data_IF_462274347542
#
_entry.id   IF_462274347542
#
_cell.length_a   1.000
_cell.length_b   1.000
_cell.length_c   1.000
_cell.angle_alpha   90.00
_cell.angle_beta   90.00
_cell.angle_gamma   90.00
#
_symmetry.space_group_name_H-M   'P 1'
#
loop_
_entity.id
_entity.type
_entity.pdbx_description
1 polymer ?
#
# COMPACT_ATOMS: atom_id res chain seq x y z
N UNK A 1 -10.45 -1.03 19.50
CA UNK A 1 -10.02 0.08 18.56
C UNK A 1 -10.86 1.04 18.16
N UNK A 2 -10.37 2.36 17.61
CA UNK A 2 -11.58 3.32 17.58
C UNK A 2 -12.82 2.80 16.23
N UNK A 3 -13.77 2.62 16.89
CA UNK A 3 -15.40 2.58 15.98
C UNK A 3 -15.90 3.41 16.35
N UNK A 4 -15.72 4.82 17.04
CA UNK A 4 -16.52 5.76 17.55
C UNK A 4 -15.57 7.03 16.87
N UNK A 5 -16.35 7.71 16.13
CA UNK A 5 -15.69 9.39 15.75
C UNK A 5 -14.87 9.91 16.98
N UNK A 6 -15.52 9.92 18.65
CA UNK A 6 -15.10 10.38 19.84
C UNK A 6 -15.04 9.38 21.11
N UNK A 7 -14.64 9.49 21.97
CA UNK A 7 -14.07 8.82 23.12
C UNK A 7 -13.65 10.00 24.16
N UNK A 8 -14.48 10.13 25.31
CA UNK A 8 -13.82 10.77 26.17
C UNK A 8 -12.81 10.04 27.50
N UNK A 9 -12.12 10.50 28.23
CA UNK A 9 -11.17 10.11 28.74
C UNK A 9 -10.51 11.15 29.96
N UNK A 10 -9.28 10.83 30.34
CA UNK A 10 -8.24 11.86 30.87
C UNK A 10 -7.21 11.22 30.45
N UNK A 11 -6.15 12.18 30.41
CA UNK A 11 -4.70 12.26 30.11
C UNK A 11 -4.11 12.96 31.20
N UNK A 12 -2.59 12.75 31.00
CA UNK A 12 -1.37 13.02 31.65
C UNK A 12 -0.36 12.89 31.24
N UNK A 13 0.97 13.60 31.57
CA UNK A 13 2.38 13.39 31.11
C UNK A 13 2.77 12.57 31.49
N UNK A 14 3.95 11.51 31.67
CA UNK A 14 4.13 10.37 32.05
C UNK A 14 4.97 10.91 33.16
N UNK A 15 5.79 12.08 33.18
CA UNK A 15 5.77 12.52 34.32
C UNK A 15 5.47 13.02 35.99
N UNK A 16 3.97 13.32 35.28
CA UNK A 16 3.18 13.88 36.61
C UNK A 16 1.56 12.97 36.29
N UNK A 17 1.67 11.72 36.43
CA UNK A 17 0.55 10.95 36.80
C UNK A 17 -0.58 11.74 37.55
N UNK A 18 -0.47 12.66 39.04
CA UNK A 18 -1.36 12.99 39.52
C UNK A 18 -1.99 14.13 39.38
N UNK A 19 -1.56 14.80 37.58
CA UNK A 19 -2.52 16.08 37.14
C UNK A 19 -3.18 15.03 36.14
N UNK A 20 -3.83 14.80 35.97
CA UNK A 20 -4.74 13.91 35.28
C UNK A 20 -5.75 15.24 34.43
N UNK A 21 -5.90 15.65 33.53
CA UNK A 21 -6.58 16.23 33.22
C UNK A 21 -7.69 15.44 31.91
N UNK A 22 -8.64 16.10 31.77
CA UNK A 22 -10.20 15.69 30.84
C UNK A 22 -9.58 15.68 29.27
N UNK A 23 -10.21 14.94 28.09
CA UNK A 23 -9.59 14.77 27.00
C UNK A 23 -10.68 14.38 26.15
N UNK A 24 -10.91 14.92 24.54
CA UNK A 24 -11.92 14.53 23.93
C UNK A 24 -10.80 13.86 22.98
N UNK A 25 -11.05 12.37 22.60
CA UNK A 25 -10.22 11.68 21.61
C UNK A 25 -11.02 11.80 20.70
N UNK A 26 -10.63 12.45 19.30
CA UNK A 26 -11.70 11.94 18.22
C UNK A 26 -10.79 11.77 16.88
N UNK A 27 -11.27 10.68 16.07
CA UNK A 27 -10.93 10.03 15.11
C UNK A 27 -11.87 10.38 14.41
N UNK A 28 -10.86 11.14 13.10
CA UNK A 28 -11.31 11.72 11.58
C UNK A 28 -10.92 11.34 10.74
N UNK A 29 -11.20 11.20 9.34
CA UNK A 29 -10.06 10.79 8.38
C UNK A 29 -9.16 10.12 8.56
N UNK A 30 -9.04 8.89 9.46
CA UNK A 30 -7.84 7.92 9.64
C UNK A 30 -6.63 9.12 10.62
N UNK A 31 -7.22 10.23 10.99
CA UNK A 31 -6.54 10.73 11.72
C UNK A 31 -6.88 10.88 13.41
N UNK A 32 -6.12 10.85 14.20
CA UNK A 32 -5.93 10.46 15.70
C UNK A 32 -6.30 12.04 16.19
N UNK A 33 -7.07 12.87 16.95
CA UNK A 33 -6.79 14.18 17.80
C UNK A 33 -7.02 13.91 18.79
N UNK A 34 -6.29 14.57 20.22
CA UNK A 34 -6.50 14.90 21.35
C UNK A 34 -6.85 15.92 21.77
N UNK A 35 -7.86 16.41 21.86
CA UNK A 35 -8.60 17.48 22.62
C UNK A 35 -8.75 17.54 23.81
N UNK A 36 -8.04 18.64 25.14
CA UNK A 36 -7.52 18.28 26.26
C UNK A 36 -7.09 20.00 26.97
N UNK A 37 -7.05 20.15 28.28
CA UNK A 37 -6.62 21.03 29.10
C UNK A 37 -5.38 20.51 29.43
N UNK A 38 -4.69 19.60 29.28
CA UNK A 38 -3.48 19.49 29.70
C UNK A 38 -2.45 19.97 28.54
N UNK A 39 -2.25 21.34 29.43
CA UNK A 39 -1.01 22.14 28.27
C UNK A 39 0.47 22.25 29.33
N UNK A 40 1.52 22.45 28.49
CA UNK A 40 2.64 22.57 29.02
C UNK A 40 2.90 23.66 29.54
N UNK A 41 3.85 23.75 30.78
CA UNK A 41 4.14 25.25 30.91
C UNK A 41 5.46 25.78 30.79
N UNK A 42 6.02 24.65 29.67
CA UNK A 42 7.11 25.22 28.79
C UNK A 42 6.60 25.34 26.82
N UNK A 43 7.35 26.21 26.11
CA UNK A 43 7.31 25.59 24.67
C UNK A 43 7.68 24.62 23.99
N UNK A 44 6.96 23.24 23.86
CA UNK A 44 6.85 22.46 23.37
C UNK A 44 6.25 22.50 21.72
N UNK A 45 7.53 22.03 20.82
CA UNK A 45 6.55 21.86 19.41
C UNK A 45 5.79 20.35 19.20
N UNK A 46 6.32 19.26 20.39
CA UNK A 46 5.96 18.02 20.61
C UNK A 46 6.39 17.39 21.59
N UNK A 47 4.72 16.72 22.29
CA UNK A 47 5.62 15.34 23.52
C UNK A 47 5.72 14.54 22.94
N UNK A 48 7.12 13.92 23.45
CA UNK A 48 7.07 12.56 23.81
C UNK A 48 6.28 11.35 23.88
N UNK A 49 5.15 11.43 24.84
CA UNK A 49 4.76 10.57 25.43
C UNK A 49 3.19 10.90 26.00
N UNK A 50 2.13 11.03 25.96
CA UNK A 50 1.12 11.34 26.46
C UNK A 50 0.57 9.86 27.16
N UNK A 51 -0.02 9.95 28.54
CA UNK A 51 -0.64 8.46 28.43
C UNK A 51 -2.30 9.03 29.21
N UNK A 52 -3.21 7.90 29.14
CA UNK A 52 -4.28 8.45 29.19
C UNK A 52 -5.06 6.73 29.57
N UNK A 53 -6.99 7.16 30.11
CA UNK A 53 -7.31 6.21 30.28
C UNK A 53 -8.79 6.76 29.86
N UNK A 54 -9.61 5.65 28.52
CA UNK A 54 -10.57 6.53 27.98
C UNK A 54 -11.74 5.22 28.38
N UNK A 55 -13.13 5.86 28.33
CA UNK A 55 -14.24 4.50 28.68
C UNK A 55 -14.67 4.20 27.44
N UNK A 56 -14.51 2.76 27.59
CA UNK A 56 -14.47 1.56 26.65
C UNK A 56 -13.40 1.41 25.59
N UNK A 57 -12.67 2.25 25.66
CA UNK A 57 -10.95 1.39 25.04
C UNK A 57 -9.71 1.40 26.16
N UNK A 58 -9.74 1.38 27.63
CA UNK A 58 -8.53 1.00 28.31
C UNK A 58 -7.79 2.24 28.55
N UNK A 59 -6.41 1.80 29.07
CA UNK A 59 -5.57 2.36 28.85
C UNK A 59 -4.95 2.77 27.54
N UNK A 60 -4.16 4.05 27.02
CA UNK A 60 -3.61 4.21 26.03
C UNK A 60 -2.38 5.29 25.85
N UNK A 61 -1.59 4.59 24.78
CA UNK A 61 0.01 5.01 25.57
C UNK A 61 0.00 6.17 24.17
N UNK A 62 0.14 7.35 23.91
CA UNK A 62 0.27 8.28 22.27
C UNK A 62 1.69 8.85 22.42
N UNK A 63 2.25 8.62 21.28
CA UNK A 63 3.70 8.96 21.03
C UNK A 63 4.31 9.79 20.15
N UNK A 64 5.24 10.68 19.87
CA UNK A 64 5.40 11.35 19.34
C UNK A 64 4.07 12.85 19.00
N UNK A 65 3.41 13.02 19.53
CA UNK A 65 2.51 14.44 19.93
C UNK A 65 2.89 15.59 19.91
N UNK A 66 2.33 15.71 18.38
CA UNK A 66 2.76 17.42 17.58
C UNK A 66 1.46 17.92 18.51
N UNK A 67 2.02 19.52 18.48
CA UNK A 67 1.22 20.07 19.07
C UNK A 67 0.48 21.25 18.01
N UNK A 68 -0.90 20.88 17.61
CA UNK A 68 -1.56 21.48 16.61
C UNK A 68 -1.51 23.28 17.26
N UNK A 69 -2.55 23.20 18.43
CA UNK A 69 -2.71 24.21 18.66
C UNK A 69 -2.92 24.56 20.29
N UNK A 70 -2.63 25.55 20.38
CA UNK A 70 -2.70 25.98 21.94
C UNK A 70 -3.66 27.26 21.79
N UNK A 71 -4.44 27.40 23.08
CA UNK A 71 -5.53 28.37 23.24
C UNK A 71 -5.14 28.83 24.76
N UNK A 72 -5.14 30.26 24.82
CA UNK A 72 -4.73 30.64 25.99
C UNK A 72 -6.49 31.16 26.78
N UNK A 73 -6.65 31.37 27.71
CA UNK A 73 -7.94 32.15 28.40
C UNK A 73 -8.16 31.78 29.64
N UNK A 74 -9.54 31.86 29.72
CA UNK A 74 -10.27 31.61 31.11
C UNK A 74 -9.71 29.98 31.61
N UNK A 75 -9.98 29.23 30.62
CA UNK A 75 -8.94 27.39 30.51
C UNK A 75 -8.07 27.82 29.58
N UNK A 76 -7.30 26.94 29.73
CA UNK A 76 -5.43 26.76 29.00
C UNK A 76 -6.31 25.38 28.34
N UNK A 77 -6.39 25.26 26.62
CA UNK A 77 -6.73 24.16 25.76
C UNK A 77 -5.56 23.80 24.76
N UNK A 78 -5.20 22.73 24.52
CA UNK A 78 -4.18 22.33 23.54
C UNK A 78 -4.92 21.06 22.53
N UNK A 79 -5.11 20.65 21.37
CA UNK A 79 -4.97 19.96 20.33
C UNK A 79 -3.56 19.31 20.30
N UNK A 80 -3.80 17.86 20.38
CA UNK A 80 -2.40 16.86 20.47
C UNK A 80 -2.87 16.01 19.18
N UNK A 81 -1.57 15.75 17.95
CA UNK A 81 -1.71 15.24 17.05
C UNK A 81 -0.96 14.08 17.58
N UNK A 82 -0.83 12.92 17.67
CA UNK A 82 -0.15 11.55 18.04
C UNK A 82 0.10 10.83 17.09
N UNK A 83 1.43 10.44 16.79
CA UNK A 83 2.28 9.91 15.50
C UNK A 83 1.68 8.29 15.58
N UNK A 84 1.51 7.78 17.12
CA UNK A 84 1.22 6.62 17.50
C UNK A 84 0.24 6.19 18.89
N UNK A 85 -0.58 5.86 18.63
CA UNK A 85 -1.45 5.45 19.67
C UNK A 85 -1.28 3.16 19.69
N UNK A 86 -1.27 3.47 21.35
CA UNK A 86 -1.28 2.01 21.72
C UNK A 86 -2.50 1.81 22.43
N UNK A 87 -3.02 1.29 22.35
CA UNK A 87 -4.30 0.69 22.94
C UNK A 87 -4.53 -0.36 24.12
N UNK A 88 -4.88 -0.44 25.36
CA UNK A 88 -4.76 -2.06 25.74
C UNK A 88 -5.66 -2.12 26.66
N UNK A 89 -6.58 -3.00 27.01
CA UNK A 89 -7.64 -3.08 27.64
C UNK A 89 -6.93 -2.94 29.68
N UNK A 90 -5.95 -3.89 29.62
CA UNK A 90 -5.62 -3.89 31.25
C UNK A 90 -4.65 -3.22 32.09
N UNK A 91 -3.86 -2.30 31.10
CA UNK A 91 -2.43 -1.59 31.51
C UNK A 91 -2.06 -0.39 30.68
N UNK A 92 -1.21 0.84 30.94
CA UNK A 92 -0.40 1.23 29.95
C UNK A 92 1.15 0.49 28.86
N UNK A 93 0.72 1.12 27.66
CA UNK A 93 1.70 0.13 27.11
C UNK A 93 3.27 1.19 27.58
N UNK A 94 4.50 0.47 27.77
CA UNK A 94 5.27 0.96 27.48
C UNK A 94 6.01 0.57 25.88
N UNK A 95 5.98 1.79 25.15
CA UNK A 95 6.39 0.98 23.67
C UNK A 95 7.79 1.10 23.49
N UNK A 96 8.55 1.46 24.37
CA UNK A 96 10.41 1.64 23.94
C UNK A 96 10.46 0.13 24.51
N UNK A 97 9.95 -0.66 25.21
CA UNK A 97 10.68 -1.99 25.75
C UNK A 97 9.55 -2.89 25.43
N UNK A 98 8.27 -2.79 24.59
CA UNK A 98 7.20 -3.58 23.60
C UNK A 98 8.38 -4.55 23.22
N UNK A 99 7.60 -6.20 23.17
CA UNK A 99 8.22 -6.87 22.58
C UNK A 99 7.42 -7.96 22.13
N UNK A 100 6.63 -8.72 21.07
CA UNK A 100 5.76 -9.49 21.00
C UNK A 100 5.78 -10.53 19.57
N UNK A 101 6.30 -11.29 19.56
CA UNK A 101 5.81 -12.79 18.89
C UNK A 101 4.83 -12.96 17.42
N UNK A 102 3.90 -12.62 17.78
CA UNK A 102 2.14 -12.58 17.36
C UNK A 102 1.99 -11.05 17.12
N UNK A 103 1.33 -10.81 15.93
CA UNK A 103 0.62 -9.43 15.45
C UNK A 103 -0.27 -9.81 14.33
N UNK A 104 -1.50 -9.16 14.27
CA UNK A 104 -2.24 -9.89 13.53
C UNK A 104 -2.68 -8.05 12.66
N UNK A 105 -3.28 -7.95 11.50
CA UNK A 105 -3.61 -7.15 11.09
C UNK A 105 -4.71 -7.03 9.73
N UNK A 106 -5.95 -6.15 10.10
CA UNK A 106 -6.94 -6.90 9.52
C UNK A 106 -6.65 -5.56 8.12
N UNK A 107 -7.35 -5.27 6.78
CA UNK A 107 -7.10 -5.03 6.15
C UNK A 107 -8.29 -4.98 4.81
N UNK A 108 -9.30 -4.32 4.65
CA UNK A 108 -10.23 -4.29 3.77
C UNK A 108 -9.85 -4.74 1.73
N UNK A 109 -8.79 -4.33 1.62
CA UNK A 109 -8.33 -4.69 0.40
C UNK A 109 -7.92 -6.06 0.39
N UNK A 110 -7.61 -6.77 1.45
CA UNK A 110 -7.67 -8.31 1.42
C UNK A 110 -8.55 -8.97 1.14
N UNK A 111 -9.63 -8.49 1.86
CA UNK A 111 -11.19 -8.63 1.64
C UNK A 111 -11.79 -8.21 0.02
N UNK A 112 -11.11 -7.73 -0.25
CA UNK A 112 -11.75 -6.97 -1.86
C UNK A 112 -10.89 -8.08 -2.99
N UNK A 113 -9.96 -7.75 -2.71
CA UNK A 113 -8.67 -9.15 -3.51
C UNK A 113 -9.16 -10.71 -3.55
N UNK A 114 -9.57 -10.58 -2.54
CA UNK A 114 -10.13 -12.58 -2.34
C UNK A 114 -11.39 -12.10 -1.86
N UNK A 115 -12.89 -11.97 -2.77
CA UNK A 115 -13.89 -12.11 -2.84
C UNK A 115 -14.58 -13.53 -2.71
N UNK A 116 -15.21 -13.98 -1.09
CA UNK A 116 -15.32 -15.73 -1.38
C UNK A 116 -16.49 -15.79 -2.06
N UNK A 117 -16.42 -16.85 -2.77
CA UNK A 117 -17.46 -17.55 -3.72
C UNK A 117 -19.16 -17.48 -2.55
N UNK A 118 -19.61 -17.13 -2.31
CA UNK A 118 -21.06 -16.89 -2.07
C UNK A 118 -21.41 -18.42 -2.95
N UNK A 119 -21.04 -19.43 -2.52
CA UNK A 119 -22.23 -20.59 -3.27
C UNK A 119 -23.71 -20.48 -2.62
N UNK A 120 -24.78 -20.37 -3.22
CA UNK A 120 -25.84 -20.18 -2.57
C UNK A 120 -26.31 -21.81 -3.46
N UNK A 121 -26.70 -22.73 -2.33
CA UNK A 121 -27.26 -23.76 -3.35
C UNK A 121 -28.56 -23.65 -2.78
N UNK A 122 -29.63 -22.92 -4.49
CA UNK A 122 -30.72 -22.87 -4.07
C UNK A 122 -31.74 -24.14 -3.91
N UNK A 123 -31.22 -24.98 -4.10
CA UNK A 123 -31.56 -26.33 -4.26
C UNK A 123 -32.53 -27.09 -2.76
N UNK A 124 -31.41 -26.71 -1.72
CA UNK A 124 -31.62 -27.02 -0.24
C UNK A 124 -32.35 -25.58 0.16
N UNK A 125 -32.27 -24.75 0.08
CA UNK A 125 -32.49 -23.51 0.55
C UNK A 125 -31.36 -23.25 1.96
N UNK A 126 -30.33 -24.46 1.73
CA UNK A 126 -29.13 -23.71 2.66
C UNK A 126 -27.57 -22.96 2.16
N UNK A 127 -27.24 -22.15 2.74
CA UNK A 127 -26.14 -21.42 2.83
C UNK A 127 -25.11 -21.99 3.56
N UNK A 128 -24.38 -22.85 2.30
CA UNK A 128 -22.99 -23.36 2.86
C UNK A 128 -21.93 -22.61 2.24
N UNK A 129 -21.24 -21.94 3.77
CA UNK A 129 -20.07 -20.78 3.36
C UNK A 129 -19.53 -22.05 4.16
N UNK A 130 -17.56 -22.16 3.73
CA UNK A 130 -16.81 -22.66 5.18
C UNK A 130 -16.56 -21.08 5.64
N UNK A 131 -16.48 -21.24 7.05
CA UNK A 131 -16.69 -19.62 7.92
C UNK A 131 -15.41 -19.17 7.96
N UNK A 132 -13.99 -19.75 7.33
CA UNK A 132 -13.24 -19.11 7.32
C UNK A 132 -12.08 -19.94 6.72
N UNK A 133 -11.16 -19.51 5.67
CA UNK A 133 -10.54 -19.80 5.10
C UNK A 133 -8.86 -19.62 5.08
N UNK A 134 -7.81 -20.10 5.48
CA UNK A 134 -6.54 -20.08 5.88
C UNK A 134 -5.47 -20.40 4.83
N UNK A 135 -4.55 -19.89 4.86
CA UNK A 135 -3.70 -19.97 4.10
C UNK A 135 -2.37 -19.17 4.62
N UNK A 136 -1.82 -20.61 4.69
CA UNK A 136 -0.01 -20.50 5.52
C UNK A 136 1.12 -20.41 4.73
N UNK A 137 2.03 -19.53 5.38
CA UNK A 137 3.33 -19.14 4.22
C UNK A 137 4.33 -19.42 5.21
N UNK A 138 5.63 -19.99 4.95
CA UNK A 138 6.65 -19.53 6.56
C UNK A 138 7.52 -19.12 5.37
N UNK A 139 8.44 -18.54 5.81
CA UNK A 139 9.71 -17.64 5.82
C UNK A 139 10.72 -18.04 6.22
N UNK A 140 11.68 -18.97 6.06
CA UNK A 140 12.32 -19.49 6.95
C UNK A 140 13.85 -18.51 7.40
N UNK A 141 13.85 -18.23 6.75
CA UNK A 141 15.52 -17.07 6.15
C UNK A 141 15.09 -16.02 7.68
N UNK A 142 13.71 -15.76 7.29
CA UNK A 142 13.39 -14.26 9.05
C UNK A 142 12.63 -15.46 10.03
N UNK A 143 12.75 -16.89 10.14
CA UNK A 143 11.57 -17.08 10.85
C UNK A 143 9.91 -16.48 11.17
N UNK A 144 9.77 -16.37 9.85
CA UNK A 144 8.19 -15.99 9.83
C UNK A 144 7.49 -16.61 9.81
N UNK A 145 5.54 -16.65 10.38
CA UNK A 145 4.95 -17.29 9.56
C UNK A 145 4.27 -16.07 9.41
N UNK A 146 3.66 -16.17 8.11
CA UNK A 146 2.49 -15.19 7.26
C UNK A 146 1.08 -15.99 7.05
N UNK A 147 -0.10 -15.90 8.07
CA UNK A 147 -1.22 -16.86 8.12
C UNK A 147 -2.15 -15.62 7.01
N UNK A 148 -2.58 -15.44 6.03
CA UNK A 148 -4.21 -15.11 5.49
C UNK A 148 -5.12 -15.84 5.70
N UNK A 149 -6.19 -14.83 6.61
CA UNK A 149 -7.56 -15.75 6.28
C UNK A 149 -8.61 -15.02 6.05
N UNK A 150 -9.29 -15.68 6.01
CA UNK A 150 -10.91 -14.78 5.34
C UNK A 150 -12.07 -15.05 6.12
N UNK A 151 -12.99 -14.68 6.57
CA UNK A 151 -13.87 -14.84 7.36
C UNK A 151 -15.01 -14.79 6.87
N UNK A 152 -15.93 -15.41 6.70
CA UNK A 152 -17.27 -14.55 6.58
C UNK A 152 -18.39 -14.50 7.61
N UNK A 153 -19.02 -13.49 8.51
CA UNK A 153 -19.86 -13.34 8.68
C UNK A 153 -20.99 -13.01 8.30
N UNK A 154 -22.07 -14.20 8.67
CA UNK A 154 -23.46 -13.91 8.75
C UNK A 154 -24.75 -13.54 9.56
N UNK A 155 -25.42 -12.39 9.75
CA UNK A 155 -26.75 -12.26 10.72
C UNK A 155 -27.70 -12.84 9.55
N UNK A 156 -28.86 -13.41 10.36
CA UNK A 156 -30.38 -13.15 10.12
C UNK A 156 -31.09 -12.24 10.81
N UNK A 157 -31.77 -11.67 10.79
CA UNK A 157 -32.77 -10.57 11.26
C UNK A 157 -33.32 -9.88 10.56
N UNK A 158 -35.05 -10.01 11.26
CA UNK A 158 -36.20 -9.18 10.51
C UNK A 158 -36.47 -9.84 8.82
N UNK A 159 -36.05 -10.79 8.72
CA UNK A 159 -36.28 -11.59 7.10
C UNK A 159 -35.40 -11.35 6.22
N UNK A 160 -34.15 -10.37 6.76
CA UNK A 160 -32.88 -10.19 5.74
C UNK A 160 -31.29 -10.97 5.97
N UNK A 161 -31.08 -11.18 5.41
CA UNK A 161 -29.71 -11.96 5.93
C UNK A 161 -28.54 -10.81 5.07
N UNK A 162 -27.66 -10.68 6.08
CA UNK A 162 -26.56 -10.12 5.74
C UNK A 162 -25.39 -10.68 5.89
N UNK A 163 -24.44 -10.43 5.13
CA UNK A 163 -23.23 -11.07 5.44
C UNK A 163 -22.05 -10.12 4.98
N UNK A 164 -21.10 -10.41 5.53
CA UNK A 164 -19.65 -9.29 5.52
C UNK A 164 -18.75 -9.76 5.71
N UNK A 165 -17.62 -9.89 4.62
CA UNK A 165 -16.73 -10.69 4.39
C UNK A 165 -15.78 -10.10 5.69
N UNK A 166 -14.02 -10.75 5.70
CA UNK A 166 -13.27 -9.90 6.38
C UNK A 166 -12.26 -10.71 5.99
N UNK A 167 -10.82 -10.17 5.64
CA UNK A 167 -9.49 -10.34 5.03
C UNK A 167 -8.80 -9.82 6.63
N UNK A 168 -7.59 -10.94 7.01
CA UNK A 168 -6.87 -10.71 8.05
C UNK A 168 -5.67 -11.07 7.31
N UNK A 169 -4.28 -10.49 7.75
CA UNK A 169 -3.04 -11.25 8.12
C UNK A 169 -2.41 -11.13 9.16
N UNK A 170 -2.34 -12.58 9.48
CA UNK A 170 -1.19 -12.86 10.64
C UNK A 170 0.09 -13.36 10.79
N UNK A 171 0.62 -13.03 11.13
CA UNK A 171 2.14 -12.79 11.75
C UNK A 171 2.47 -13.62 12.75
N UNK A 172 3.31 -14.75 12.55
CA UNK A 172 4.03 -15.23 14.05
C UNK A 172 5.37 -15.09 14.10
N UNK A 173 5.97 -14.74 14.51
CA UNK A 173 7.92 -14.88 14.75
C UNK A 173 8.20 -16.02 15.43
N UNK A 174 9.12 -16.83 15.62
CA UNK A 174 9.87 -17.59 16.57
C UNK A 174 10.96 -16.60 17.50
N UNK A 175 11.23 -15.53 16.74
CA UNK A 175 12.12 -14.86 18.12
C UNK A 175 10.93 -13.26 18.14
N UNK A 176 11.43 -12.90 19.50
CA UNK A 176 10.72 -11.63 19.34
C UNK A 176 10.83 -10.11 18.84
N UNK A 177 9.70 -9.48 18.21
CA UNK A 177 9.89 -8.27 17.54
C UNK A 177 9.40 -6.68 18.21
N UNK A 178 10.40 -6.19 17.25
CA UNK A 178 10.12 -4.77 18.16
C UNK A 178 8.81 -4.43 17.39
N UNK A 179 8.28 -3.42 17.70
CA UNK A 179 6.91 -2.47 17.59
C UNK A 179 7.78 -2.39 16.07
N UNK A 180 8.41 -0.99 16.04
CA UNK A 180 9.08 -1.20 14.37
C UNK A 180 9.30 -1.62 13.42
N UNK A 181 10.17 -3.29 13.60
CA UNK A 181 10.27 -4.35 12.99
C UNK A 181 8.77 -4.69 12.57
N UNK A 182 7.85 -4.91 13.23
CA UNK A 182 6.65 -5.38 12.78
C UNK A 182 5.92 -4.61 11.77
N UNK A 183 5.55 -3.09 12.11
CA UNK A 183 5.71 -2.14 11.04
C UNK A 183 6.11 -2.43 9.62
N UNK A 184 7.49 -2.59 9.91
CA UNK A 184 8.46 -2.72 8.46
C UNK A 184 7.75 -3.96 7.89
N UNK A 185 8.02 -5.21 8.28
CA UNK A 185 6.94 -6.49 7.93
C UNK A 185 5.88 -6.16 7.60
N UNK A 186 5.05 -5.75 8.22
CA UNK A 186 3.87 -5.14 7.91
C UNK A 186 3.76 -4.14 5.97
N UNK A 187 4.91 -3.10 6.43
CA UNK A 187 5.05 -2.56 5.13
C UNK A 187 5.27 -3.55 4.01
N UNK A 188 6.35 -4.25 3.89
CA UNK A 188 6.64 -5.39 3.50
C UNK A 188 5.69 -5.79 2.51
N UNK A 189 4.85 -6.69 3.49
CA UNK A 189 4.23 -7.64 3.22
C UNK A 189 2.68 -6.49 2.17
N UNK A 190 2.44 -4.96 2.64
CA UNK A 190 1.64 -4.04 1.66
C UNK A 190 2.35 -3.98 0.61
N UNK A 191 3.53 -3.21 0.52
CA UNK A 191 4.10 -3.37 -0.86
C UNK A 191 3.65 -4.71 -2.17
N UNK A 192 3.95 -5.73 -1.54
CA UNK A 192 3.77 -7.13 -2.50
C UNK A 192 1.76 -7.26 -2.61
N UNK A 193 1.16 -6.70 -1.24
CA UNK A 193 -0.35 -6.52 -2.09
C UNK A 193 -0.57 -5.38 -3.11
N UNK A 194 0.19 -4.57 -2.75
CA UNK A 194 0.33 -3.05 -4.00
C UNK A 194 0.68 -3.56 -5.05
N UNK A 195 1.59 -4.41 -5.20
CA UNK A 195 2.36 -4.80 -6.81
C UNK A 195 1.20 -5.82 -7.24
N UNK A 196 0.61 -6.81 -6.76
CA UNK A 196 -0.09 -7.54 -7.57
C UNK A 196 -1.56 -7.64 -7.31
N UNK A 197 -2.20 -6.44 -6.70
CA UNK A 197 -3.76 -6.32 -6.43
C UNK A 197 -3.74 -4.30 -6.81
N UNK A 198 -2.66 -3.94 -7.27
CA UNK A 198 -3.03 -2.21 -7.22
C UNK A 198 -3.65 -1.83 -6.57
N UNK A 199 -4.02 -2.11 -5.27
CA UNK A 199 -4.76 -1.83 -4.14
C UNK A 199 -4.39 -2.24 -2.59
N UNK A 200 -3.85 -1.15 -2.01
CA UNK A 200 -3.59 -0.71 -0.89
C UNK A 200 -4.71 -0.09 0.34
N UNK A 201 -4.96 -0.50 1.69
CA UNK A 201 -5.53 0.84 2.04
C UNK A 201 -4.94 1.08 3.35
N UNK A 202 -5.38 2.01 4.27
CA UNK A 202 -5.29 2.13 5.77
C UNK A 202 -5.71 0.82 6.44
N UNK A 203 -4.71 0.19 7.33
CA UNK A 203 -5.43 -1.09 7.91
C UNK A 203 -6.90 -0.93 8.59
N UNK A 204 -7.46 -1.27 9.26
CA UNK A 204 -8.39 -1.40 10.28
C UNK A 204 -8.25 -1.64 11.65
N UNK A 205 -7.33 -2.73 11.61
CA UNK A 205 -6.91 -3.03 13.39
C UNK A 205 -5.77 -3.35 13.24
N UNK A 206 -4.48 -3.12 13.62
CA UNK A 206 -2.96 -3.82 14.21
C UNK A 206 -3.56 -4.26 15.70
N UNK A 207 -3.10 -5.35 15.76
CA UNK A 207 -3.22 -6.02 17.32
C UNK A 207 -1.88 -6.83 17.38
N UNK A 208 -1.98 -6.43 18.78
CA UNK A 208 -0.45 -7.47 19.03
C UNK A 208 -0.33 -8.38 20.44
N UNK A 209 0.36 -9.48 20.68
CA UNK A 209 0.02 -10.27 21.80
C UNK A 209 0.88 -9.93 22.87
N UNK A 210 0.83 -9.17 23.81
CA UNK A 210 1.74 -8.20 24.90
C UNK A 210 2.16 -10.03 25.46
N UNK A 211 3.73 -10.25 25.84
CA UNK A 211 4.01 -11.17 26.50
C UNK A 211 4.11 -11.18 27.68
N UNK A 212 3.97 -9.85 28.66
CA UNK A 212 3.46 -9.61 29.96
C UNK A 212 2.44 -10.82 30.56
N UNK A 213 1.13 -10.24 29.81
CA UNK A 213 -0.35 -10.51 30.28
C UNK A 213 -0.85 -11.35 29.22
N UNK A 214 0.09 -11.64 28.00
CA UNK A 214 -1.17 -12.79 27.31
C UNK A 214 -2.29 -12.26 26.53
N UNK A 215 -2.59 -11.29 26.71
CA UNK A 215 -3.82 -10.21 26.42
C UNK A 215 -3.37 -9.32 24.96
N UNK A 216 -4.37 -9.05 24.11
CA UNK A 216 -4.28 -8.98 22.91
C UNK A 216 -4.14 -6.98 23.13
N UNK A 217 -2.94 -6.40 22.91
CA UNK A 217 -3.04 -4.81 22.41
C UNK A 217 -3.53 -4.52 21.34
N UNK A 218 -3.99 -2.71 20.86
CA UNK A 218 -3.98 -2.52 19.76
C UNK A 218 -2.80 -1.46 19.34
N UNK A 219 -2.35 -1.44 18.22
CA UNK A 219 -1.95 0.06 17.87
C UNK A 219 -2.52 0.58 16.68
N UNK A 220 -2.26 2.11 16.30
CA UNK A 220 -2.40 2.79 15.68
C UNK A 220 -1.74 3.33 15.00
N UNK A 221 -1.53 3.82 13.90
CA UNK A 221 -0.63 4.96 12.78
C UNK A 221 -1.36 4.83 11.95
N UNK A 222 -0.98 6.75 11.63
CA UNK A 222 -1.41 6.81 10.10
C UNK A 222 -0.63 6.64 9.27
N UNK A 223 -1.06 5.13 8.22
CA UNK A 223 -0.39 4.82 7.12
C UNK A 223 -0.66 5.80 5.74
N UNK A 224 -0.13 6.45 5.06
CA UNK A 224 -0.55 7.24 4.08
C UNK A 224 0.57 6.64 2.78
N UNK A 225 1.20 5.61 2.94
CA UNK A 225 2.06 5.38 1.89
C UNK A 225 1.56 5.21 0.73
N UNK A 226 0.25 5.06 0.84
CA UNK A 226 -0.80 4.57 -0.77
C UNK A 226 -2.13 5.26 -0.70
N UNK A 227 -1.91 6.00 0.40
CA UNK A 227 -3.58 6.78 0.39
C UNK A 227 -3.93 7.11 -0.84
N UNK A 228 -5.54 7.05 -1.39
CA UNK A 228 -5.27 7.50 -2.75
C UNK A 228 -5.26 7.45 -3.85
N UNK A 229 -4.12 6.39 -4.03
CA UNK A 229 -3.24 5.25 -5.36
C UNK A 229 -4.79 4.70 -5.29
N UNK A 230 -5.34 5.24 -6.82
CA UNK A 230 -6.16 4.70 -7.59
C UNK A 230 -5.77 3.84 -8.97
N UNK A 231 -4.25 3.77 -8.70
CA UNK A 231 -3.57 3.06 -9.50
C UNK A 231 -3.40 1.86 -9.93
N UNK A 232 -4.31 1.07 -10.63
CA UNK A 232 -4.59 -0.38 -10.71
C UNK A 232 -3.84 -0.73 -12.33
N UNK A 233 -2.87 -0.61 -12.51
CA UNK A 233 -2.09 -0.91 -13.84
C UNK A 233 -2.62 -2.93 -13.83
N UNK A 234 -2.40 -3.22 -13.18
CA UNK A 234 -3.10 -4.89 -13.26
C UNK A 234 -3.44 -5.03 -11.78
N UNK A 235 -4.52 -6.00 -11.75
CA UNK A 235 -4.97 -6.67 -10.60
C UNK A 235 -5.05 -8.37 -11.25
N UNK A 236 -4.14 -9.17 -10.36
CA UNK A 236 -4.11 -10.64 -10.34
C UNK A 236 -5.59 -11.40 -9.63
N UNK A 237 -6.03 -12.11 -9.94
CA UNK A 237 -7.19 -12.85 -9.02
C UNK A 237 -6.35 -13.90 -8.06
N UNK A 238 -6.99 -13.56 -6.81
CA UNK A 238 -6.26 -14.72 -5.68
C UNK A 238 -6.13 -15.90 -6.12
N UNK A 239 -7.34 -16.48 -6.47
CA UNK A 239 -6.78 -18.48 -7.34
C UNK A 239 -6.33 -18.21 -8.04
N UNK A 240 -5.90 -17.74 -8.87
CA UNK A 240 -5.04 -17.69 -10.09
C UNK A 240 -3.35 -17.69 -9.24
N UNK A 241 -2.83 -16.90 -8.57
CA UNK A 241 -1.85 -16.37 -7.95
C UNK A 241 -1.90 -17.51 -6.77
N UNK A 242 -2.46 -18.20 -6.19
CA UNK A 242 -2.51 -19.08 -5.02
C UNK A 242 -1.76 -19.94 -4.95
N UNK A 243 -1.12 -20.70 -6.21
CA UNK A 243 -0.01 -21.57 -6.06
C UNK A 243 1.83 -20.81 -6.18
N UNK A 244 1.56 -19.46 -6.49
CA UNK A 244 3.06 -18.19 -6.80
C UNK A 244 2.98 -18.00 -5.70
N UNK A 245 1.89 -17.74 -4.71
CA UNK A 245 2.18 -16.87 -3.36
C UNK A 245 3.28 -17.19 -2.67
N UNK A 246 3.61 -18.38 -2.53
CA UNK A 246 4.98 -18.86 -1.53
C UNK A 246 6.24 -18.16 -1.91
N UNK A 247 6.48 -18.54 -3.11
CA UNK A 247 7.47 -18.14 -4.13
C UNK A 247 7.79 -16.13 -4.27
N UNK A 248 6.51 -15.37 -4.10
CA UNK A 248 6.41 -14.25 -3.96
C UNK A 248 6.68 -13.76 -2.46
N UNK A 249 6.09 -14.42 -1.73
CA UNK A 249 6.47 -13.85 -0.04
C UNK A 249 7.64 -14.08 0.07
N UNK A 250 8.28 -15.33 -0.32
CA UNK A 250 10.14 -16.12 -0.19
C UNK A 250 10.63 -14.47 -0.62
N UNK A 251 10.15 -13.92 -1.98
CA UNK A 251 11.33 -12.90 -2.62
C UNK A 251 11.20 -11.85 -2.25
N UNK A 252 9.85 -11.52 -1.84
CA UNK A 252 9.78 -10.06 -1.51
C UNK A 252 10.57 -9.71 -0.02
N UNK A 253 10.45 -10.48 0.96
CA UNK A 253 11.06 -10.76 2.05
C UNK A 253 12.41 -11.25 2.04
N UNK A 254 12.90 -12.02 1.34
CA UNK A 254 14.44 -12.43 1.27
C UNK A 254 15.23 -11.66 -0.09
N UNK A 255 14.65 -11.34 -0.48
CA UNK A 255 15.64 -10.74 -2.09
C UNK A 255 15.23 -9.69 -1.96
N UNK A 256 16.27 -8.78 -1.80
CA UNK A 256 17.06 -7.27 -1.56
C UNK A 256 16.59 -6.48 -2.86
N UNK A 257 17.24 -7.37 -3.97
CA UNK A 257 17.15 -7.17 -5.75
C UNK A 257 15.79 -7.07 -6.45
N UNK A 258 14.95 -7.82 -5.88
CA UNK A 258 13.82 -8.26 -6.14
C UNK A 258 12.55 -6.87 -5.11
N UNK A 259 12.47 -7.16 -4.18
CA UNK A 259 12.21 -5.99 -3.15
C UNK A 259 12.15 -4.50 -3.42
N UNK A 260 13.71 -4.48 -3.73
CA UNK A 260 13.89 -3.15 -4.28
C UNK A 260 13.52 -2.67 -5.67
N UNK A 261 13.32 -3.27 -6.42
CA UNK A 261 12.55 -3.68 -7.86
C UNK A 261 11.34 -3.20 -7.87
N UNK A 262 10.47 -4.07 -6.84
CA UNK A 262 9.11 -3.45 -6.32
C UNK A 262 8.78 -2.23 -6.01
N UNK A 263 9.80 -1.90 -4.87
CA UNK A 263 9.43 -0.62 -4.46
C UNK A 263 10.00 0.69 -5.52
N UNK A 264 10.63 0.20 -6.05
CA UNK A 264 10.88 1.43 -7.50
C UNK A 264 9.51 1.31 -7.94
N UNK A 265 8.96 0.47 -8.66
CA UNK A 265 7.95 0.49 -9.56
C UNK A 265 6.70 0.89 -8.60
N UNK A 266 6.68 1.00 -7.53
CA UNK A 266 5.65 1.13 -6.62
C UNK A 266 5.91 2.68 -6.37
N UNK A 267 7.21 3.40 -6.31
CA UNK A 267 7.28 4.90 -6.65
C UNK A 267 6.21 5.93 -7.63
N UNK A 268 6.09 5.10 -8.43
CA UNK A 268 4.40 5.77 -9.44
C UNK A 268 3.41 5.73 -9.64
N UNK A 269 3.17 5.19 -7.98
CA UNK A 269 1.86 4.88 -7.06
C UNK A 269 1.84 5.49 -5.43
N UNK A 270 2.88 5.96 -5.38
CA UNK A 270 3.06 6.44 -4.07
C UNK A 270 2.06 8.10 -4.28
N UNK A 271 1.72 8.51 -2.96
CA UNK A 271 0.49 9.84 -2.66
C UNK A 271 1.03 10.84 -3.51
N UNK A 272 0.30 11.41 -4.67
CA UNK A 272 0.49 13.00 -5.46
C UNK A 272 0.37 12.22 -6.92
N UNK A 273 -0.34 12.97 -7.50
CA UNK A 273 -0.45 12.93 -8.84
C UNK A 273 0.74 13.72 -9.61
N UNK A 274 1.87 12.95 -9.76
CA UNK A 274 2.95 13.03 -10.21
C UNK A 274 3.09 13.67 -11.74
N UNK A 275 3.29 14.62 -12.49
CA UNK A 275 3.15 14.54 -13.98
C UNK A 275 3.30 13.57 -14.80
N UNK A 276 2.83 12.96 -15.67
CA UNK A 276 3.24 12.00 -16.63
C UNK A 276 4.66 12.67 -16.90
N UNK A 277 5.75 13.10 -17.43
CA UNK A 277 7.42 13.24 -17.60
C UNK A 277 7.97 12.77 -16.50
N UNK A 278 7.41 13.07 -15.27
CA UNK A 278 7.59 12.13 -14.04
C UNK A 278 7.58 11.22 -13.88
N UNK A 279 6.36 10.72 -13.86
CA UNK A 279 5.82 9.05 -14.37
C UNK A 279 6.82 7.96 -14.84
N UNK A 280 7.17 8.67 -16.40
CA UNK A 280 8.18 8.64 -17.63
C UNK A 280 9.22 8.40 -16.84
N UNK A 281 10.02 9.15 -16.22
CA UNK A 281 11.50 9.48 -15.59
C UNK A 281 11.51 7.82 -14.84
N UNK A 282 10.59 7.93 -13.65
CA UNK A 282 10.54 6.73 -12.73
C UNK A 282 10.46 5.82 -13.36
N UNK A 283 9.19 5.49 -14.12
CA UNK A 283 9.71 3.78 -14.89
C UNK A 283 10.58 2.91 -15.75
N UNK A 284 11.35 4.40 -16.37
CA UNK A 284 12.86 4.12 -17.31
C UNK A 284 13.67 3.60 -16.04
N UNK A 285 14.01 4.80 -14.74
CA UNK A 285 14.88 4.28 -13.86
C UNK A 285 14.17 2.97 -13.17
N UNK A 286 13.39 2.89 -13.24
CA UNK A 286 12.28 1.13 -13.07
C UNK A 286 12.83 0.31 -13.68
N UNK A 287 12.88 0.20 -14.94
CA UNK A 287 13.42 -0.67 -16.43
C UNK A 287 15.19 -0.31 -15.68
N UNK A 288 15.82 0.39 -15.64
CA UNK A 288 17.24 -0.10 -15.62
C UNK A 288 17.87 -1.07 -13.97
N UNK A 289 17.27 -0.37 -12.79
CA UNK A 289 16.89 -1.04 -11.68
C UNK A 289 17.28 -2.05 -12.03
N UNK A 290 15.82 -2.83 -12.62
CA UNK A 290 15.88 -4.44 -12.63
C UNK A 290 16.99 -4.70 -13.04
N UNK A 291 17.34 -4.54 -14.90
CA UNK A 291 18.02 -4.66 -15.82
C UNK A 291 19.39 -4.77 -14.97
N UNK A 292 19.69 -3.72 -14.02
CA UNK A 292 21.23 -4.02 -13.05
C UNK A 292 21.16 -4.94 -12.50
N UNK A 293 19.82 -5.52 -11.88
CA UNK A 293 20.22 -6.17 -10.61
C UNK A 293 20.06 -8.18 -11.46
N UNK A 294 19.44 -7.61 -12.32
CA UNK A 294 18.91 -9.28 -12.98
C UNK A 294 19.34 -9.63 -14.37
N UNK A 295 20.24 -8.27 -15.01
CA UNK A 295 20.68 -9.01 -16.38
C UNK A 295 22.21 -9.31 -16.16
N UNK A 296 21.98 -9.86 -17.12
CA UNK A 296 23.85 -10.93 -17.29
C UNK A 296 24.95 -9.64 -17.83
N UNK A 297 24.42 -8.53 -18.21
CA UNK A 297 25.22 -7.69 -18.64
C UNK A 297 26.62 -6.87 -17.61
N UNK A 298 27.38 -6.59 -17.51
CA UNK A 298 28.23 -5.94 -16.71
C UNK A 298 27.58 -4.26 -16.88
N UNK A 299 27.46 -3.35 -18.15
CA UNK A 299 27.47 -2.15 -18.06
C UNK A 299 26.50 -2.19 -19.35
N UNK A 300 24.86 -2.66 -18.99
CA UNK A 300 24.07 -2.54 -20.04
C UNK A 300 23.55 -0.98 -20.17
N UNK A 301 23.11 -0.47 -21.43
CA UNK A 301 22.46 0.61 -22.15
C UNK A 301 20.92 0.60 -21.80
N UNK A 302 19.93 1.93 -21.73
CA UNK A 302 18.96 2.06 -21.71
C UNK A 302 18.42 1.00 -23.31
N UNK A 303 18.92 1.19 -24.42
CA UNK A 303 18.76 0.81 -25.67
C UNK A 303 18.88 -0.94 -25.44
N UNK A 304 20.27 -1.52 -24.64
CA UNK A 304 19.93 -2.66 -24.74
C UNK A 304 18.44 -3.06 -23.90
N UNK A 305 18.37 -2.57 -22.51
CA UNK A 305 16.94 -3.10 -21.66
C UNK A 305 15.79 -3.11 -22.77
N UNK A 306 15.55 -2.33 -23.99
CA UNK A 306 14.43 -1.73 -24.62
C UNK A 306 14.36 -2.85 -25.58
N UNK A 307 15.55 -2.98 -25.71
CA UNK A 307 16.09 -4.30 -26.89
C UNK A 307 15.80 -6.04 -26.11
N UNK A 308 16.47 -6.25 -25.51
CA UNK A 308 16.05 -7.36 -24.66
C UNK A 308 14.62 -7.49 -24.57
N UNK A 309 13.78 -6.37 -24.47
CA UNK A 309 12.05 -6.77 -23.67
C UNK A 309 11.34 -6.17 -25.39
N UNK A 310 11.88 -6.39 -26.69
CA UNK A 310 11.34 -6.10 -27.92
C UNK A 310 9.80 -6.79 -28.09
N UNK A 311 9.85 -8.43 -27.90
CA UNK A 311 9.03 -9.04 -28.00
C UNK A 311 7.89 -8.69 -27.08
N UNK A 312 7.68 -8.44 -25.91
CA UNK A 312 7.06 -7.90 -24.66
C UNK A 312 6.54 -6.54 -25.58
N UNK A 313 7.04 -5.58 -25.77
CA UNK A 313 6.79 -4.08 -26.42
C UNK A 313 5.99 -4.27 -27.51
N UNK A 314 6.38 -5.12 -28.62
CA UNK A 314 5.36 -5.30 -29.61
C UNK A 314 3.87 -6.57 -29.65
N UNK A 315 4.18 -6.75 -28.45
CA UNK A 315 2.83 -7.76 -28.19
C UNK A 315 1.69 -6.82 -27.24
N UNK A 316 2.33 -5.52 -26.71
CA UNK A 316 1.45 -4.76 -25.71
C UNK A 316 1.08 -3.56 -26.56
N UNK A 317 2.03 -3.26 -27.09
CA UNK A 317 1.98 -1.79 -27.96
C UNK A 317 1.74 -1.90 -29.68
N UNK A 318 0.97 -1.07 -30.21
CA UNK A 318 0.82 -0.98 -32.05
C UNK A 318 2.14 -1.34 -32.82
N UNK A 319 3.39 -1.17 -31.92
CA UNK A 319 4.54 -1.06 -32.15
C UNK A 319 4.61 -2.36 -33.40
N UNK A 320 5.02 -2.06 -34.19
CA UNK A 320 5.49 -3.50 -35.29
C UNK A 320 6.92 -3.54 -35.47
N UNK A 321 7.89 -4.78 -35.87
CA UNK A 321 9.18 -5.18 -36.23
C UNK A 321 9.82 -4.15 -36.95
N UNK A 322 9.28 -3.20 -37.79
CA UNK A 322 9.93 -2.27 -38.74
C UNK A 322 10.19 -1.00 -38.00
N UNK A 323 8.91 -0.15 -37.20
CA UNK A 323 9.21 0.67 -36.29
C UNK A 323 9.66 0.49 -34.74
N UNK A 324 10.29 -0.56 -34.50
CA UNK A 324 10.61 -0.86 -32.98
C UNK A 324 12.27 0.13 -32.44
N UNK A 325 12.55 0.33 -33.96
CA UNK A 325 13.94 0.95 -33.70
C UNK A 325 13.33 2.28 -33.48
N UNK A 326 13.08 2.72 -34.14
CA UNK A 326 12.77 4.78 -34.19
C UNK A 326 11.55 4.54 -32.89
N UNK A 327 10.70 3.97 -32.44
CA UNK A 327 10.30 3.84 -31.08
C UNK A 327 11.56 3.71 -29.42
N UNK A 328 11.91 2.95 -29.75
CA UNK A 328 13.70 2.98 -28.79
C UNK A 328 14.20 4.12 -28.91
N UNK A 329 14.45 4.77 -30.29
CA UNK A 329 15.73 5.91 -30.55
C UNK A 329 14.64 6.81 -29.57
N UNK A 330 13.32 7.12 -29.86
CA UNK A 330 12.28 8.55 -29.50
C UNK A 330 12.26 8.27 -28.20
N UNK A 331 12.87 7.08 -27.19
CA UNK A 331 11.91 6.94 -25.81
C UNK A 331 13.54 7.32 -25.43
N UNK A 332 14.56 7.01 -25.89
CA UNK A 332 15.84 7.26 -25.37
C UNK A 332 16.31 9.04 -25.09
N UNK A 333 16.01 9.55 -26.47
CA UNK A 333 15.75 10.95 -26.97
C UNK A 333 14.85 11.81 -25.65
N UNK A 334 13.77 11.26 -25.52
CA UNK A 334 12.83 11.72 -24.77
C UNK A 334 13.45 12.15 -23.33
N UNK A 335 13.82 10.62 -22.94
CA UNK A 335 14.46 10.44 -21.28
C UNK A 335 15.14 11.83 -21.63
N UNK A 336 16.30 11.85 -22.53
CA UNK A 336 17.36 13.00 -22.60
C UNK A 336 17.60 14.02 -22.21
N UNK A 337 15.87 14.81 -22.87
CA UNK A 337 15.02 15.79 -22.97
C UNK A 337 14.44 16.01 -21.36
N UNK A 338 13.83 15.23 -20.95
CA UNK A 338 13.47 14.88 -19.34
C UNK A 338 14.30 14.93 -17.91
N UNK A 339 15.37 14.41 -18.66
CA UNK A 339 16.43 14.39 -17.36
C UNK A 339 17.54 15.31 -17.57
N UNK A 340 17.91 15.47 -18.95
CA UNK A 340 19.14 16.42 -19.24
C UNK A 340 19.15 17.68 -19.70
N UNK A 341 17.50 18.20 -19.90
CA UNK A 341 17.27 19.56 -20.51
C UNK A 341 17.97 19.45 -21.70
N UNK A 342 18.02 18.46 -22.54
CA UNK A 342 18.60 18.29 -24.42
C UNK A 342 17.22 18.97 -24.84
N UNK A 343 17.13 20.55 -25.31
CA UNK A 343 16.15 21.02 -25.65
C UNK A 343 15.80 20.42 -27.16
N UNK A 344 17.17 19.61 -27.78
CA UNK A 344 17.57 19.37 -29.19
C UNK A 344 16.43 18.02 -29.24
N UNK A 345 15.72 17.69 -28.30
CA UNK A 345 14.74 16.43 -28.07
C UNK A 345 13.37 16.37 -27.65
N UNK A 346 12.91 18.09 -27.50
CA UNK A 346 11.54 18.58 -27.14
C UNK A 346 10.53 18.14 -27.76
N UNK A 347 9.29 17.54 -27.36
CA UNK A 347 7.78 17.15 -27.57
C UNK A 347 8.04 15.98 -28.57
N UNK A 348 9.26 14.95 -28.56
CA UNK A 348 9.18 13.59 -29.29
C UNK A 348 7.92 12.74 -29.15
N UNK A 349 7.34 12.44 -27.80
CA UNK A 349 6.24 12.25 -27.41
C UNK A 349 5.04 13.85 -26.65
N UNK A 350 3.94 13.44 -26.86
CA UNK A 350 3.31 14.59 -25.97
C UNK A 350 2.85 13.88 -24.90
N UNK A 351 2.46 14.79 -23.75
CA UNK A 351 2.20 14.13 -22.11
C UNK A 351 1.57 12.84 -22.24
N UNK A 352 0.44 12.67 -22.73
CA UNK A 352 -0.53 11.63 -23.17
C UNK A 352 0.89 10.35 -23.26
N UNK A 353 1.40 10.24 -24.26
CA UNK A 353 1.97 9.20 -24.78
C UNK A 353 3.31 8.94 -23.76
N UNK A 354 3.96 9.81 -23.37
CA UNK A 354 4.41 9.51 -22.23
C UNK A 354 3.60 9.00 -20.74
N UNK A 355 2.94 9.09 -20.52
CA UNK A 355 1.93 8.42 -19.63
C UNK A 355 1.65 6.70 -20.17
N UNK A 356 1.11 6.33 -21.42
CA UNK A 356 1.14 4.80 -21.43
C UNK A 356 2.43 4.36 -22.14
N UNK A 357 3.12 5.31 -22.60
CA UNK A 357 4.95 4.43 -22.65
C UNK A 357 5.15 4.32 -21.23
N UNK A 358 5.36 5.19 -20.34
CA UNK A 358 5.51 4.64 -18.77
C UNK A 358 4.38 3.23 -18.23
N UNK A 359 3.32 3.34 -18.62
CA UNK A 359 2.80 2.18 -18.03
C UNK A 359 3.22 0.82 -18.91
N UNK A 360 3.22 0.94 -20.18
CA UNK A 360 4.01 -0.05 -20.02
C UNK A 360 5.53 -0.79 -20.15
N UNK A 361 6.51 0.33 -19.87
CA UNK A 361 7.53 0.18 -19.34
C UNK A 361 7.34 -0.46 -17.74
N UNK A 362 6.45 0.11 -16.64
CA UNK A 362 6.14 -0.60 -15.57
C UNK A 362 5.41 -2.16 -15.58
N UNK A 363 4.70 -2.27 -16.66
CA UNK A 363 4.26 -3.81 -17.01
C UNK A 363 5.42 -4.28 -17.53
N UNK A 364 6.37 -3.98 -17.82
CA UNK A 364 7.32 -5.04 -18.69
C UNK A 364 8.17 -5.54 -17.33
N UNK A 365 8.54 -4.23 -16.43
CA UNK A 365 9.52 -4.91 -15.49
C UNK A 365 8.36 -5.63 -14.36
N UNK A 366 7.38 -5.73 -14.03
CA UNK A 366 6.34 -6.44 -13.21
C UNK A 366 6.27 -7.53 -14.01
N UNK A 367 6.49 -7.96 -14.94
CA UNK A 367 6.27 -9.28 -15.79
C UNK A 367 7.90 -10.02 -15.21
N UNK A 368 8.83 -8.95 -15.87
CA UNK A 368 10.28 -9.47 -15.64
C UNK A 368 10.34 -10.46 -14.10
N UNK A 369 9.98 -9.40 -13.35
CA UNK A 369 9.77 -9.67 -12.24
C UNK A 369 9.37 -11.04 -11.55
N UNK A 370 8.16 -10.94 -12.12
CA UNK A 370 6.96 -12.46 -11.60
C UNK A 370 7.80 -13.53 -12.91
N UNK A 371 8.98 -13.60 -13.79
CA UNK A 371 9.43 -14.72 -14.40
C UNK A 371 10.68 -14.95 -13.87
N UNK A 372 11.43 -13.99 -12.77
CA UNK A 372 12.60 -14.09 -12.05
C UNK A 372 12.33 -15.20 -10.82
N UNK A 373 10.60 -15.42 -10.65
CA UNK A 373 10.72 -16.06 -9.44
C UNK A 373 9.39 -17.41 -9.46
N UNK A 374 9.69 -17.87 -11.24
CA UNK A 374 8.81 -18.57 -12.24
C UNK A 374 7.60 -18.56 -11.75
N UNK A 375 6.65 -17.84 -11.90
CA UNK A 375 4.98 -17.44 -11.78
C UNK A 375 4.50 -18.03 -13.43
N UNK A 376 3.38 -18.90 -12.76
CA UNK A 376 2.75 -19.52 -14.20
C UNK A 376 2.69 -18.46 -15.45
N UNK A 377 3.18 -19.11 -16.98
CA UNK A 377 2.63 -18.11 -18.01
C UNK A 377 1.41 -17.93 -18.09
N UNK A 378 0.18 -18.69 -17.00
CA UNK A 378 -1.09 -18.39 -17.58
C UNK A 378 -1.30 -16.96 -17.24
N UNK A 379 -0.39 -16.41 -16.21
CA UNK A 379 -0.43 -15.11 -15.45
C UNK A 379 0.41 -14.25 -16.05
N UNK A 380 0.66 -14.37 -16.84
CA UNK A 380 1.99 -13.40 -17.40
C UNK A 380 1.11 -13.09 -18.58
N UNK A 381 0.17 -14.43 -19.35
CA UNK A 381 -0.31 -13.63 -20.36
C UNK A 381 -1.88 -13.02 -20.12
N UNK A 382 -1.97 -12.94 -19.04
CA UNK A 382 -3.22 -12.04 -18.17
C UNK A 382 -2.56 -10.71 -18.19
N UNK A 383 -1.44 -10.49 -17.62
CA UNK A 383 -0.82 -9.03 -17.71
C UNK A 383 -0.58 -8.57 -19.08
N UNK A 384 -0.22 -9.52 -20.43
CA UNK A 384 0.28 -8.94 -21.30
C UNK A 384 -0.71 -8.40 -22.00
N UNK A 385 -1.93 -9.36 -21.86
CA UNK A 385 -3.32 -8.97 -22.67
C UNK A 385 -3.94 -7.27 -21.88
N UNK A 386 -3.61 -7.41 -20.58
CA UNK A 386 -4.33 -6.11 -19.37
C UNK A 386 -3.32 -5.01 -20.35
N UNK A 387 -2.12 -5.32 -20.49
CA UNK A 387 -1.16 -3.96 -20.74
C UNK A 387 -1.41 -3.69 -21.98
N UNK A 388 -2.03 -4.89 -23.32
CA UNK A 388 -2.36 -4.52 -24.15
C UNK A 388 -3.82 -3.48 -24.50
N UNK A 389 -4.69 -3.72 -23.52
CA UNK A 389 -6.28 -3.26 -23.24
C UNK A 389 -5.46 -1.46 -22.85
N UNK A 390 -4.86 -1.05 -21.87
CA UNK A 390 -4.31 -0.23 -21.23
C UNK A 390 -3.78 0.73 -22.59
N UNK A 391 -2.73 0.17 -22.80
CA UNK A 391 -1.82 1.07 -24.17
C UNK A 391 -3.25 1.29 -25.34
N UNK A 392 -3.44 0.38 -26.10
CA UNK A 392 -4.79 0.00 -27.33
C UNK A 392 -5.43 1.09 -27.24
N UNK A 393 -6.14 0.55 -26.32
CA UNK A 393 -8.12 0.68 -26.24
C UNK A 393 -7.81 1.87 -25.09
N UNK A 394 -7.71 2.04 -24.53
CA UNK A 394 -7.86 3.10 -23.40
C UNK A 394 -7.04 4.35 -23.98
N UNK A 395 -5.79 4.30 -24.44
CA UNK A 395 -5.53 5.59 -25.28
C UNK A 395 -6.06 6.25 -26.23
N UNK A 396 -6.70 4.98 -27.43
CA UNK A 396 -7.59 5.28 -28.33
C UNK A 396 -8.84 6.31 -27.93
N UNK A 397 -9.38 5.48 -26.92
CA UNK A 397 -10.57 6.33 -25.99
C UNK A 397 -10.22 7.97 -25.14
N UNK A 398 -9.24 8.09 -24.99
CA UNK A 398 -8.74 9.31 -23.98
C UNK A 398 -8.17 9.96 -25.20
N UNK A 399 -7.59 9.74 -25.98
CA UNK A 399 -7.47 10.46 -27.17
C UNK A 399 -8.68 11.51 -28.37
N UNK A 400 -9.72 10.58 -28.20
CA UNK A 400 -10.95 10.93 -28.81
C UNK A 400 -11.39 11.75 -27.01
N UNK A 401 -11.69 11.37 -26.21
CA UNK A 401 -12.19 12.05 -25.42
C UNK A 401 -11.58 13.60 -24.69
N UNK A 402 -9.79 13.41 -25.36
CA UNK A 402 -9.01 14.44 -25.03
C UNK A 402 -9.50 15.30 -26.55
N UNK A 403 -10.00 15.04 -27.46
CA UNK A 403 -10.22 15.98 -28.43
C UNK A 403 -11.11 16.96 -28.71
N UNK A 404 -10.44 17.91 -28.19
CA UNK A 404 -11.55 19.59 -28.47
C UNK A 404 -11.26 19.89 -29.69
N UNK A 405 -12.76 19.49 -30.60
CA UNK A 405 -13.46 20.22 -31.55
C UNK A 405 -12.76 22.04 -31.93
N UNK A 406 -13.15 22.30 -30.56
CA UNK A 406 -13.42 23.81 -30.70
C UNK A 406 -11.83 24.84 -30.34
N UNK A 407 -11.05 24.21 -30.19
CA UNK A 407 -9.25 24.42 -29.99
C UNK A 407 -9.00 24.81 -31.36
N UNK A 408 -9.06 23.50 -31.68
CA UNK A 408 -8.06 23.65 -33.62
C UNK A 408 -8.45 24.54 -34.75
N UNK A 409 -10.03 25.05 -34.44
CA UNK A 409 -10.60 26.15 -35.51
C UNK A 409 -9.75 27.31 -35.00
N UNK A 410 -9.38 27.68 -34.14
CA UNK A 410 -8.87 28.97 -33.60
C UNK A 410 -7.38 28.87 -34.11
N UNK A 411 -6.47 27.83 -34.40
CA UNK A 411 -5.02 27.46 -35.07
C UNK A 411 -5.14 27.16 -36.60
N UNK A 412 -6.35 27.68 -37.29
CA UNK A 412 -6.56 27.61 -38.41
C UNK A 412 -6.83 28.62 -39.13
N UNK A 413 -6.93 29.78 -38.32
CA UNK A 413 -7.03 30.83 -38.49
C UNK A 413 -6.48 31.62 -38.22
#
# INVERSE_FOLDING_TARGET
MLKKERYHGEVWFSENEAKRCFCILTFKDGEVSLETNLVSDKVHYKHQTILGAFTGLGYLTFLDCHIKSTSSGLTSNATYLPQYCFIHPHHLVEPRSLVFKKFSISNDELTIWRQPNLDIDLSNKILNFDTEELHSFRIENIKLAIELVFSVDSTFGRGQFSSKTRGSVKFTSDTTVKVIGAIDVYRTFQKLIQFISGQTCQFNYFNFQCLDCESWGSLYFQDDVYKGSTFTYFTIDFNDLLPDLPRLFDSIFNNESFSFCVTKLLDNQTTGKLSHSKRFTNSISCLEAYGKRFGQQKKPTLKQFLKDNDELIIKMTDVTNENLDDFVSNIIRSRDYHVHSNIENQNIFSDFELLYISLVLDIIVAIRLLQEIDVSQIIIDKIIKKGRSVYREIQAVNRILGYDYLRQSQLEN
#
